data_IF_194260593191
#
_entry.id   IF_194260593191
#
_cell.length_a   1.000
_cell.length_b   1.000
_cell.length_c   1.000
_cell.angle_alpha   90.00
_cell.angle_beta   90.00
_cell.angle_gamma   90.00
#
_symmetry.space_group_name_H-M   'P 1'
#
loop_
_entity.id
_entity.type
_entity.pdbx_description
1 polymer ?
#
# COMPACT_ATOMS: atom_id res chain seq x y z
N UNK A 1 -3.29 51.39 8.08
CA UNK A 1 -3.36 49.88 8.56
C UNK A 1 -3.08 49.49 6.50
N UNK A 2 -2.06 49.17 6.81
CA UNK A 2 -1.01 48.07 5.75
C UNK A 2 -1.07 46.64 6.06
N UNK A 3 -2.06 45.96 4.90
CA UNK A 3 -2.54 44.75 5.00
C UNK A 3 -1.00 43.87 4.74
N UNK A 4 -0.28 43.34 5.24
CA UNK A 4 0.80 42.59 4.88
C UNK A 4 0.20 41.45 3.90
N UNK A 5 0.75 41.16 3.30
CA UNK A 5 0.06 39.99 2.43
C UNK A 5 0.07 38.97 2.79
N UNK A 6 -0.54 38.26 3.88
CA UNK A 6 -0.57 36.91 4.33
C UNK A 6 0.24 35.79 3.19
N UNK A 7 1.61 35.18 3.61
CA UNK A 7 2.16 34.02 2.87
C UNK A 7 1.01 33.25 3.06
N UNK A 8 0.73 31.99 1.99
CA UNK A 8 0.47 31.10 1.72
C UNK A 8 1.14 30.28 2.90
N UNK A 9 0.99 29.74 4.06
CA UNK A 9 1.44 28.85 4.65
C UNK A 9 1.36 27.32 3.98
N UNK A 10 2.87 27.35 3.12
CA UNK A 10 2.87 26.02 2.74
C UNK A 10 3.28 25.47 3.39
N UNK A 11 3.51 24.02 4.16
CA UNK A 11 4.06 22.96 4.93
C UNK A 11 5.59 22.95 4.35
N UNK A 12 5.86 22.92 5.65
CA UNK A 12 7.64 23.59 5.25
C UNK A 12 8.42 22.21 5.40
N UNK A 13 8.13 21.05 5.15
CA UNK A 13 8.76 19.83 5.38
C UNK A 13 8.20 18.69 4.57
N UNK A 14 7.59 19.26 3.15
CA UNK A 14 8.27 17.64 2.34
C UNK A 14 9.55 17.43 1.98
N UNK A 15 9.86 16.87 3.13
CA UNK A 15 11.14 16.17 2.77
C UNK A 15 11.44 14.65 1.89
N UNK A 16 12.10 14.86 0.84
CA UNK A 16 11.63 13.65 -0.48
C UNK A 16 12.05 12.31 0.01
N UNK A 17 13.09 12.65 0.68
CA UNK A 17 13.83 11.35 1.20
C UNK A 17 12.51 10.28 2.17
N UNK A 18 11.83 11.65 2.85
CA UNK A 18 11.38 10.93 3.80
C UNK A 18 9.63 10.35 2.79
N UNK A 19 9.43 10.91 2.12
CA UNK A 19 8.27 10.26 0.80
C UNK A 19 8.74 8.94 0.30
N UNK A 20 9.97 9.33 -0.25
CA UNK A 20 10.78 7.32 -0.81
C UNK A 20 10.66 6.69 0.15
N UNK A 21 11.07 6.94 1.33
CA UNK A 21 11.23 5.70 1.84
C UNK A 21 9.85 5.08 2.63
N UNK A 22 8.62 6.24 2.60
CA UNK A 22 7.18 5.91 2.73
C UNK A 22 6.63 4.94 1.49
N UNK A 23 6.83 5.46 0.83
CA UNK A 23 6.62 4.87 -0.65
C UNK A 23 7.37 3.08 -0.60
N UNK A 24 8.61 3.46 -0.62
CA UNK A 24 9.40 1.88 -0.17
C UNK A 24 8.61 1.48 0.49
N UNK A 25 8.82 1.41 1.73
CA UNK A 25 7.32 0.24 3.03
C UNK A 25 6.82 0.17 2.41
N UNK A 26 5.25 1.09 1.37
CA UNK A 26 4.58 0.21 0.88
C UNK A 26 4.83 -0.59 -0.34
N UNK A 27 5.40 -0.56 -1.07
CA UNK A 27 5.87 -1.39 -2.02
C UNK A 27 6.57 -2.14 -1.66
N UNK A 28 7.74 -2.36 -0.51
CA UNK A 28 7.84 -4.00 0.16
C UNK A 28 6.62 -4.50 0.44
N UNK A 29 6.03 -4.34 1.39
CA UNK A 29 4.72 -4.68 1.78
C UNK A 29 3.82 -5.47 0.73
N UNK A 30 3.48 -4.54 -0.46
CA UNK A 30 2.83 -5.26 -1.79
C UNK A 30 3.39 -6.25 -1.86
N UNK A 31 5.31 -6.58 -2.47
CA UNK A 31 5.66 -7.09 -2.86
C UNK A 31 5.58 -8.72 -2.08
N UNK A 32 5.63 -8.18 -0.96
CA UNK A 32 5.91 -9.91 0.35
C UNK A 32 3.88 -10.08 0.07
N UNK A 33 3.04 -9.50 -0.20
CA UNK A 33 1.60 -9.59 -0.05
C UNK A 33 1.47 -10.81 -1.70
N UNK A 34 1.79 -9.74 -2.93
CA UNK A 34 1.70 -10.98 -3.82
C UNK A 34 2.73 -11.73 -4.24
N UNK A 35 4.17 -11.71 -3.76
CA UNK A 35 4.48 -12.73 -3.51
C UNK A 35 4.46 -13.90 -3.16
N UNK A 36 3.56 -13.94 -1.70
CA UNK A 36 3.14 -14.94 -0.72
C UNK A 36 1.84 -15.45 -1.61
N UNK A 37 1.21 -14.77 -2.03
CA UNK A 37 -0.13 -15.01 -3.06
C UNK A 37 0.23 -15.86 -4.14
N UNK A 38 1.04 -15.38 -4.49
CA UNK A 38 1.81 -16.39 -5.90
C UNK A 38 2.11 -17.44 -5.25
N UNK A 39 2.89 -17.36 -4.22
CA UNK A 39 3.69 -19.08 -3.79
C UNK A 39 2.75 -19.73 -2.97
N UNK A 40 1.82 -19.01 -2.60
CA UNK A 40 -0.04 -20.00 -2.08
C UNK A 40 -0.34 -20.71 -3.41
N UNK A 41 -0.54 -19.87 -4.56
CA UNK A 41 -1.51 -20.24 -5.59
C UNK A 41 -0.35 -21.47 -6.14
N UNK A 42 0.48 -21.15 -6.49
CA UNK A 42 1.58 -22.40 -6.91
C UNK A 42 1.60 -23.55 -6.14
N UNK A 43 1.20 -23.68 -4.72
CA UNK A 43 1.18 -24.52 -4.09
C UNK A 43 -0.26 -25.79 -4.25
N UNK A 44 -1.06 -24.59 -4.62
CA UNK A 44 -2.45 -25.60 -4.64
C UNK A 44 -2.31 -25.86 -6.14
N UNK A 45 -1.69 -25.35 -7.21
CA UNK A 45 -1.57 -25.73 -8.42
C UNK A 45 -0.85 -26.89 -8.38
N UNK A 46 0.37 -27.41 -7.87
CA UNK A 46 1.11 -28.44 -7.97
C UNK A 46 -0.41 -29.64 -7.22
N UNK A 47 -1.08 -29.37 -5.96
CA UNK A 47 -1.91 -30.05 -5.16
C UNK A 47 -2.97 -30.17 -6.10
N UNK A 48 -3.58 -29.77 -7.38
CA UNK A 48 -5.09 -29.27 -7.52
C UNK A 48 -4.65 -30.19 -9.00
N UNK A 49 -3.66 -29.75 -9.49
CA UNK A 49 -3.66 -30.15 -11.41
C UNK A 49 -4.03 -29.06 -11.94
N UNK A 50 -4.49 -28.09 -11.16
CA UNK A 50 -4.81 -26.83 -11.83
C UNK A 50 -3.64 -25.81 -12.70
N UNK A 51 -4.04 -24.70 -13.39
CA UNK A 51 -2.72 -24.02 -13.88
C UNK A 51 -3.48 -22.98 -13.54
N UNK A 52 -4.21 -22.10 -12.18
CA UNK A 52 -4.45 -21.07 -12.44
C UNK A 52 -4.34 -20.47 -10.98
N UNK A 53 -4.22 -21.85 -9.86
CA UNK A 53 -3.86 -20.82 -8.86
C UNK A 53 -3.03 -20.15 -8.39
N UNK A 54 -1.86 -19.74 -9.58
CA UNK A 54 -0.60 -18.73 -9.22
C UNK A 54 -1.35 -17.47 -9.60
N UNK A 55 -2.38 -17.55 -10.43
CA UNK A 55 -2.73 -16.31 -10.40
C UNK A 55 -4.28 -15.90 -9.87
N UNK A 56 -4.83 -16.74 -9.52
CA UNK A 56 -6.01 -16.37 -8.19
C UNK A 56 -5.28 -15.95 -7.32
N UNK A 57 -4.09 -16.75 -6.96
CA UNK A 57 -2.91 -16.50 -5.43
C UNK A 57 -2.92 -14.99 -5.85
N UNK A 58 -1.98 -14.77 -6.96
CA UNK A 58 -1.63 -12.97 -7.32
C UNK A 58 -2.53 -11.75 -7.21
N UNK A 59 -3.47 -12.42 -7.82
CA UNK A 59 -4.97 -11.19 -7.49
C UNK A 59 -5.34 -10.90 -5.82
N UNK A 60 -5.54 -11.95 -5.28
CA UNK A 60 -5.63 -12.41 -3.99
C UNK A 60 -4.77 -11.62 -3.12
N UNK A 61 -3.49 -11.84 -3.24
CA UNK A 61 -2.16 -11.23 -2.53
C UNK A 61 -2.16 -9.62 -3.18
N UNK A 62 -2.41 -8.83 -4.10
CA UNK A 62 -2.66 -8.24 -4.72
C UNK A 62 -3.92 -6.95 -3.62
N UNK A 63 -5.45 -7.31 -4.10
CA UNK A 63 -6.34 -7.03 -3.08
C UNK A 63 -6.03 -7.12 -1.40
N UNK A 64 -5.08 -7.76 -1.03
CA UNK A 64 -5.09 -7.94 0.34
C UNK A 64 -3.79 -6.73 0.65
N UNK A 65 -2.95 -6.62 0.17
CA UNK A 65 -1.67 -5.54 0.25
C UNK A 65 -1.96 -4.24 0.11
N UNK A 66 -3.30 -4.37 -1.39
CA UNK A 66 -3.85 -2.70 -1.22
C UNK A 66 -4.62 -2.53 0.24
N UNK A 67 -5.57 -3.28 0.51
CA UNK A 67 -6.45 -3.60 1.62
C UNK A 67 -5.48 -3.21 2.78
N UNK A 68 -4.76 -3.54 3.13
CA UNK A 68 -3.49 -3.42 4.25
C UNK A 68 -3.16 -2.37 3.70
N UNK A 69 -2.35 -1.40 3.14
CA UNK A 69 -2.55 -0.23 2.97
C UNK A 69 -3.17 0.87 2.90
N UNK A 70 -4.47 0.49 2.70
CA UNK A 70 -5.14 1.87 2.82
C UNK A 70 -6.10 1.43 4.27
N UNK A 71 -6.03 0.23 5.03
CA UNK A 71 -6.30 0.09 6.11
C UNK A 71 -5.15 1.19 7.30
N UNK A 72 -4.17 1.00 6.98
CA UNK A 72 -2.92 1.32 7.25
C UNK A 72 -3.59 3.10 7.40
N UNK A 73 -3.42 3.54 6.19
CA UNK A 73 -3.77 4.88 5.41
C UNK A 73 -4.82 5.66 6.34
N UNK A 74 -5.65 4.88 6.70
CA UNK A 74 -7.10 5.56 6.94
C UNK A 74 -6.76 5.22 8.97
N UNK A 75 -6.46 4.62 9.33
CA UNK A 75 -6.14 4.62 11.10
C UNK A 75 -4.95 5.68 11.47
N UNK A 76 -4.10 5.77 10.79
CA UNK A 76 -2.88 7.51 10.64
C UNK A 76 -3.51 8.40 10.58
N UNK A 77 -4.25 8.67 9.17
CA UNK A 77 -4.95 9.81 8.70
C UNK A 77 -6.49 10.46 9.77
N UNK A 78 -6.61 9.71 10.39
CA UNK A 78 -8.11 9.44 11.62
C UNK A 78 -9.06 9.76 10.65
N UNK A 79 -9.52 9.50 9.20
CA UNK A 79 -10.23 9.58 8.25
C UNK A 79 -11.65 8.69 8.34
N UNK A 80 -11.49 8.04 9.80
CA UNK A 80 -12.63 6.64 10.18
C UNK A 80 -13.12 6.76 11.61
N UNK A 81 -13.20 8.15 12.23
CA UNK A 81 -13.75 8.76 13.71
C UNK A 81 -15.37 8.57 13.27
N UNK A 82 -16.09 8.36 13.16
CA UNK A 82 -17.48 8.94 13.41
C UNK A 82 -17.52 9.78 14.38
#
# INVERSE_FOLDING_TARGET
MTETPRKPDLPQDENPWKAAGLVTGLGVELAVCIGLGWWLGTLYDDRNGTSYGYLTGVVIGLVAGIGSAVALIRKYTGAGRP
#
